data_IF_063750196083
#
_entry.id   IF_063750196083
#
_cell.length_a   1.000
_cell.length_b   1.000
_cell.length_c   1.000
_cell.angle_alpha   90.00
_cell.angle_beta   90.00
_cell.angle_gamma   90.00
#
_symmetry.space_group_name_H-M   'P 1'
#
loop_
_entity.id
_entity.type
_entity.pdbx_description
1 polymer ?
#
# COMPACT_ATOMS: atom_id res chain seq x y z
N UNK A 1 44.81 -34.63 29.62
CA UNK A 1 43.88 -33.80 30.52
C UNK A 1 42.69 -33.81 29.83
N UNK A 2 41.55 -34.67 29.72
CA UNK A 2 40.79 -34.27 28.82
C UNK A 2 39.24 -34.36 29.78
N UNK A 3 39.22 -32.72 29.99
CA UNK A 3 37.77 -32.46 31.08
C UNK A 3 36.40 -33.28 30.75
N UNK A 4 35.89 -33.97 31.61
CA UNK A 4 34.57 -34.63 31.42
C UNK A 4 33.20 -33.12 30.80
N UNK A 5 33.38 -32.89 29.49
CA UNK A 5 32.31 -31.87 28.63
C UNK A 5 30.92 -32.41 28.72
N UNK A 6 30.42 -31.98 30.07
CA UNK A 6 29.04 -32.19 30.44
C UNK A 6 28.29 -31.75 28.92
N UNK A 7 27.19 -32.45 28.84
CA UNK A 7 26.31 -32.36 27.41
C UNK A 7 25.74 -30.97 27.45
N UNK A 8 25.76 -30.33 28.66
CA UNK A 8 24.53 -29.14 28.93
C UNK A 8 25.93 -28.33 28.41
N UNK A 9 27.45 -28.06 28.55
CA UNK A 9 28.35 -27.30 28.14
C UNK A 9 28.46 -27.19 26.63
N UNK A 10 28.48 -28.69 25.58
CA UNK A 10 28.23 -28.37 24.64
C UNK A 10 26.94 -27.94 23.77
N UNK A 11 25.84 -28.02 24.54
CA UNK A 11 24.82 -27.55 23.98
C UNK A 11 24.88 -25.73 24.06
N UNK A 12 25.37 -25.48 25.63
CA UNK A 12 25.73 -23.93 25.36
C UNK A 12 26.71 -23.12 24.78
N UNK A 13 27.82 -23.87 24.38
CA UNK A 13 28.53 -23.71 23.58
C UNK A 13 28.08 -23.50 22.29
N UNK A 14 27.15 -24.58 20.95
CA UNK A 14 26.35 -24.57 19.72
C UNK A 14 25.51 -23.42 20.09
N UNK A 15 24.80 -22.82 21.42
CA UNK A 15 23.84 -21.49 21.33
C UNK A 15 24.78 -20.11 21.18
N UNK A 16 25.94 -20.29 22.09
CA UNK A 16 26.08 -19.40 21.72
C UNK A 16 26.97 -18.83 20.66
N UNK A 17 27.28 -19.79 19.65
CA UNK A 17 27.79 -19.70 18.32
C UNK A 17 26.70 -19.30 17.12
N UNK A 18 25.71 -20.20 17.61
CA UNK A 18 24.37 -19.23 16.91
C UNK A 18 23.82 -18.00 17.35
N UNK A 19 24.03 -17.65 18.30
CA UNK A 19 23.45 -16.35 18.74
C UNK A 19 24.36 -15.68 18.29
N UNK A 20 25.73 -15.50 18.03
CA UNK A 20 26.68 -14.64 17.26
C UNK A 20 26.82 -14.69 15.55
N UNK A 21 26.57 -15.94 15.57
CA UNK A 21 25.80 -15.99 14.11
C UNK A 21 24.80 -15.33 13.55
N UNK A 22 23.47 -15.18 14.56
CA UNK A 22 22.48 -14.55 14.19
C UNK A 22 22.62 -12.71 14.29
N UNK A 23 23.57 -12.43 15.29
CA UNK A 23 24.21 -11.12 15.22
C UNK A 23 24.61 -10.74 13.85
N UNK A 24 25.86 -11.71 13.34
CA UNK A 24 26.86 -11.79 12.23
C UNK A 24 25.51 -11.03 11.29
N UNK A 25 24.36 -12.10 10.75
CA UNK A 25 24.03 -12.00 9.85
C UNK A 25 22.73 -10.63 10.03
N UNK A 26 22.23 -10.28 11.12
CA UNK A 26 21.12 -9.36 11.20
C UNK A 26 22.22 -8.17 11.15
N UNK A 27 23.38 -8.13 11.29
CA UNK A 27 24.45 -7.02 11.36
C UNK A 27 24.29 -6.60 9.51
N UNK A 28 24.64 -7.75 9.13
CA UNK A 28 24.53 -7.61 7.34
C UNK A 28 23.26 -7.18 7.02
N UNK A 29 22.24 -7.00 7.06
CA UNK A 29 20.75 -6.66 6.33
C UNK A 29 21.14 -5.03 7.43
N UNK A 30 21.60 -4.92 8.08
CA UNK A 30 21.12 -3.79 8.67
C UNK A 30 22.29 -2.46 7.72
N UNK A 31 23.45 -3.22 8.13
CA UNK A 31 24.16 -2.64 7.46
C UNK A 31 24.62 -2.84 5.76
N UNK A 32 24.13 -2.64 5.35
CA UNK A 32 24.90 -3.04 3.68
C UNK A 32 25.70 -2.21 3.57
N UNK A 33 27.10 -2.46 3.07
CA UNK A 33 28.03 -1.49 2.81
C UNK A 33 27.60 -0.77 1.57
N UNK A 34 27.52 0.59 1.64
CA UNK A 34 27.57 1.39 0.67
C UNK A 34 28.70 0.98 -0.56
N UNK A 35 28.56 1.32 -1.80
CA UNK A 35 29.49 0.52 -3.05
C UNK A 35 30.84 1.71 -2.90
N UNK A 36 31.81 1.26 -2.65
CA UNK A 36 32.71 1.72 -2.41
C UNK A 36 33.23 2.45 -3.59
N UNK A 37 33.37 1.56 -4.92
CA UNK A 37 33.40 2.34 -6.35
C UNK A 37 32.42 2.37 -7.23
N UNK A 38 32.00 4.06 -7.36
CA UNK A 38 30.91 3.67 -8.01
C UNK A 38 30.66 3.90 -9.49
N UNK A 39 31.99 3.56 -9.61
CA UNK A 39 32.20 2.94 -11.24
C UNK A 39 32.30 1.56 -11.55
N UNK A 40 32.27 0.81 -10.54
CA UNK A 40 32.31 -0.67 -10.47
C UNK A 40 30.99 -1.69 -11.26
N UNK A 41 31.12 -2.40 -11.94
CA UNK A 41 30.35 -3.17 -12.74
C UNK A 41 29.92 -3.86 -11.76
N UNK A 42 30.07 -4.02 -10.16
CA UNK A 42 29.46 -4.79 -9.27
C UNK A 42 28.27 -3.88 -8.62
N UNK A 43 28.49 -2.48 -8.64
CA UNK A 43 27.26 -1.25 -8.21
C UNK A 43 25.65 -1.29 -9.04
N UNK A 44 25.00 -0.90 -8.34
CA UNK A 44 23.57 -0.72 -8.45
C UNK A 44 23.19 0.38 -8.44
N UNK A 45 23.08 1.37 -9.51
CA UNK A 45 22.93 2.68 -9.42
C UNK A 45 21.48 2.82 -9.62
N UNK A 46 20.48 4.72 -9.21
CA UNK A 46 19.09 4.98 -8.97
C UNK A 46 19.01 4.82 -10.40
N UNK A 47 17.66 4.69 -11.11
CA UNK A 47 17.41 5.36 -12.10
C UNK A 47 16.89 7.36 -12.06
N UNK A 48 16.91 7.29 -10.79
CA UNK A 48 16.48 8.51 -10.45
C UNK A 48 17.74 9.63 -10.05
N UNK A 49 19.14 9.27 -10.16
CA UNK A 49 20.07 9.81 -10.22
C UNK A 49 20.47 10.56 -11.51
N UNK A 50 19.85 9.87 -12.49
CA UNK A 50 19.76 10.87 -14.07
C UNK A 50 18.62 11.67 -13.96
N UNK A 51 18.07 12.65 -13.30
CA UNK A 51 16.50 13.11 -12.75
C UNK A 51 15.84 13.20 -14.28
N UNK A 52 15.59 11.81 -14.35
CA UNK A 52 14.49 11.61 -15.22
C UNK A 52 13.11 12.53 -15.08
N UNK A 53 12.61 13.20 -16.33
CA UNK A 53 10.94 13.19 -16.20
C UNK A 53 10.27 12.34 -16.04
N UNK A 54 9.70 12.14 -15.06
CA UNK A 54 9.04 10.97 -14.33
C UNK A 54 7.11 11.37 -14.53
N UNK A 55 6.64 10.79 -14.39
CA UNK A 55 5.09 10.68 -15.06
C UNK A 55 4.45 9.40 -14.15
N UNK A 56 3.02 10.30 -13.12
CA UNK A 56 2.15 9.00 -12.26
C UNK A 56 1.22 9.17 -13.26
N UNK A 57 0.74 8.01 -12.76
CA UNK A 57 -0.71 7.54 -14.03
C UNK A 57 -1.43 6.50 -13.06
N UNK A 58 -2.52 6.57 -12.27
CA UNK A 58 -3.05 6.01 -11.67
C UNK A 58 -4.57 5.70 -12.16
N UNK A 59 -4.66 4.15 -12.11
CA UNK A 59 -5.73 3.48 -13.25
C UNK A 59 -6.68 2.98 -12.37
N UNK A 60 -8.02 2.76 -12.33
CA UNK A 60 -9.12 1.56 -11.64
C UNK A 60 -8.90 0.30 -12.90
N UNK A 61 -8.91 -0.69 -12.18
CA UNK A 61 -9.52 -2.07 -12.65
C UNK A 61 -10.16 -2.83 -11.87
N UNK A 62 -11.05 -3.38 -12.21
CA UNK A 62 -12.00 -4.56 -11.97
C UNK A 62 -11.06 -5.78 -11.75
N UNK A 63 -9.94 -6.26 -11.83
CA UNK A 63 -8.97 -7.02 -12.22
C UNK A 63 -7.58 -6.56 -11.67
N UNK A 64 -6.93 -7.53 -11.08
CA UNK A 64 -5.51 -6.87 -10.89
C UNK A 64 -4.53 -6.91 -12.13
N UNK A 65 -4.81 -7.14 -12.87
CA UNK A 65 -4.07 -7.25 -14.63
C UNK A 65 -4.43 -6.67 -15.57
N UNK A 66 -5.49 -5.83 -15.23
CA UNK A 66 -5.77 -5.00 -16.32
C UNK A 66 -7.01 -5.24 -17.02
N UNK A 67 -6.81 -6.61 -17.15
CA UNK A 67 -8.05 -7.35 -17.81
C UNK A 67 -9.25 -6.96 -17.92
N UNK A 68 -10.15 -6.67 -18.65
CA UNK A 68 -11.60 -6.60 -18.86
C UNK A 68 -11.93 -4.81 -18.61
N UNK A 69 -11.09 -3.88 -18.86
CA UNK A 69 -11.20 -2.74 -18.66
C UNK A 69 -10.37 -1.76 -17.74
N UNK A 70 -9.50 -0.72 -17.82
CA UNK A 70 -9.13 0.02 -16.70
C UNK A 70 -10.08 1.82 -17.62
N UNK A 71 -9.92 2.45 -16.37
CA UNK A 71 -10.15 3.87 -16.65
C UNK A 71 -9.43 4.82 -15.62
N UNK A 72 -8.62 5.77 -16.40
CA UNK A 72 -7.32 6.66 -15.74
C UNK A 72 -8.42 7.61 -14.68
N UNK A 73 -7.79 7.44 -13.71
CA UNK A 73 -8.35 8.45 -12.74
C UNK A 73 -7.37 9.58 -12.57
N UNK A 74 -6.33 9.39 -12.56
CA UNK A 74 -5.34 10.70 -12.18
C UNK A 74 -3.72 10.58 -13.62
N UNK A 75 -3.68 11.56 -13.72
CA UNK A 75 -2.31 11.76 -14.54
C UNK A 75 -1.54 13.14 -14.52
N UNK A 76 -0.37 12.74 -13.19
CA UNK A 76 0.57 13.67 -13.15
C UNK A 76 1.43 13.82 -14.16
N UNK A 77 1.57 14.42 -14.78
CA UNK A 77 2.74 14.88 -16.11
C UNK A 77 4.04 14.91 -15.63
N UNK A 78 4.00 16.40 -14.26
CA UNK A 78 5.48 16.44 -13.67
C UNK A 78 5.50 15.87 -12.34
N UNK A 79 5.67 15.08 -12.39
CA UNK A 79 6.14 14.30 -10.62
C UNK A 79 7.01 14.37 -10.45
N UNK A 80 7.42 14.97 -9.55
CA UNK A 80 8.70 14.84 -8.57
C UNK A 80 8.24 14.54 -7.71
N UNK A 81 9.10 13.78 -7.25
CA UNK A 81 9.64 12.50 -6.05
C UNK A 81 9.94 13.00 -4.88
N UNK A 82 10.44 14.55 -4.64
CA UNK A 82 11.09 15.30 -3.69
C UNK A 82 9.62 15.60 -2.95
N UNK A 83 9.21 16.17 -3.74
CA UNK A 83 7.70 16.56 -3.43
C UNK A 83 6.65 16.13 -2.63
N UNK A 84 5.85 16.47 -1.71
CA UNK A 84 4.56 16.01 -1.26
C UNK A 84 3.34 16.49 -2.01
N UNK A 85 2.58 15.96 -2.41
CA UNK A 85 1.44 15.89 -3.12
C UNK A 85 0.05 15.55 -2.59
N UNK A 86 -1.03 15.80 -2.16
CA UNK A 86 -2.58 15.50 -2.61
C UNK A 86 -3.31 15.85 -2.94
N UNK A 87 -4.42 15.07 -3.76
CA UNK A 87 -5.30 14.92 -4.35
C UNK A 87 -6.62 14.82 -4.84
N UNK A 88 -7.70 15.59 -4.42
CA UNK A 88 -9.17 14.96 -4.29
C UNK A 88 -9.62 14.74 -5.62
N UNK A 89 -10.21 13.48 -5.81
CA UNK A 89 -10.81 12.82 -7.16
C UNK A 89 -12.05 12.84 -7.17
N UNK A 90 -12.76 13.34 -7.80
CA UNK A 90 -14.21 12.54 -8.10
C UNK A 90 -14.20 11.18 -8.96
N UNK A 91 -14.54 10.25 -8.44
CA UNK A 91 -14.19 8.33 -9.34
C UNK A 91 -15.24 8.25 -8.99
N UNK A 92 -15.74 7.97 -10.74
CA UNK A 92 -16.98 6.91 -10.75
C UNK A 92 -16.71 5.40 -10.32
N UNK A 93 -17.62 4.59 -9.27
CA UNK A 93 -17.95 3.38 -9.42
C UNK A 93 -18.01 2.47 -10.49
N UNK A 94 -17.50 1.35 -10.80
CA UNK A 94 -18.31 0.82 -11.89
C UNK A 94 -19.76 0.24 -11.09
N UNK A 95 -20.81 -0.82 -12.25
CA UNK A 95 -21.99 -1.05 -11.49
C UNK A 95 -21.54 -2.56 -11.17
N UNK A 96 -20.59 -3.15 -11.32
CA UNK A 96 -20.19 -4.40 -10.95
C UNK A 96 -19.80 -4.59 -9.18
N UNK A 97 -18.70 -3.20 -9.48
CA UNK A 97 -18.09 -3.00 -7.55
C UNK A 97 -19.04 -2.46 -6.94
N UNK A 98 -20.58 -1.91 -7.02
CA UNK A 98 -21.00 -1.75 -5.95
C UNK A 98 -21.81 -3.01 -6.03
N UNK A 99 -22.37 -4.13 -6.61
CA UNK A 99 -22.59 -5.14 -6.78
C UNK A 99 -21.85 -6.00 -6.06
N UNK A 100 -21.30 -5.64 -5.00
CA UNK A 100 -20.06 -6.88 -3.99
C UNK A 100 -19.38 -7.29 -4.84
N UNK A 101 -18.48 -6.62 -5.62
CA UNK A 101 -17.10 -6.81 -6.35
C UNK A 101 -16.34 -5.86 -6.00
N UNK A 102 -15.26 -6.55 -6.21
CA UNK A 102 -13.83 -5.54 -5.94
C UNK A 102 -13.39 -4.99 -7.01
N UNK A 103 -12.77 -3.55 -6.86
CA UNK A 103 -11.91 -2.50 -7.22
C UNK A 103 -10.89 -2.75 -7.39
N UNK A 104 -9.67 -2.92 -8.15
CA UNK A 104 -8.50 -2.43 -8.09
C UNK A 104 -7.81 -0.98 -8.33
N UNK A 105 -6.55 0.11 -7.77
CA UNK A 105 -6.29 0.60 -8.79
C UNK A 105 -4.37 0.07 -9.02
N UNK A 106 -4.37 0.62 -10.19
CA UNK A 106 -3.48 0.14 -10.86
C UNK A 106 -2.50 1.66 -11.13
N UNK A 107 -1.14 1.49 -10.49
CA UNK A 107 -0.14 2.81 -10.26
C UNK A 107 0.92 2.56 -10.90
N UNK A 108 0.85 3.47 -12.06
CA UNK A 108 2.42 3.10 -12.85
C UNK A 108 2.45 4.80 -12.65
N UNK A 109 4.54 4.24 -12.43
CA UNK A 109 5.49 5.51 -12.57
C UNK A 109 6.28 4.77 -13.86
N UNK A 110 6.27 5.85 -14.96
CA UNK A 110 6.88 5.67 -16.37
C UNK A 110 7.16 7.16 -16.43
N UNK A 111 8.36 6.99 -17.61
CA UNK A 111 9.01 7.87 -18.23
C UNK A 111 7.79 9.14 -18.89
N UNK A 112 8.02 9.81 -18.70
CA UNK A 112 6.81 11.22 -19.06
C UNK A 112 6.80 11.43 -20.86
N UNK A 113 5.51 11.55 -21.49
CA UNK A 113 5.45 10.98 -22.67
C UNK A 113 4.95 9.88 -23.33
N UNK A 114 5.52 8.76 -22.58
CA UNK A 114 4.86 7.88 -23.38
C UNK A 114 3.52 6.96 -22.60
N UNK A 115 2.65 6.27 -22.95
CA UNK A 115 2.36 5.06 -21.85
C UNK A 115 2.74 4.43 -20.97
N UNK A 116 2.02 4.13 -20.38
CA UNK A 116 2.72 2.85 -19.18
C UNK A 116 2.57 1.35 -19.65
N UNK A 117 1.99 1.34 -20.29
CA UNK A 117 2.00 -0.68 -21.24
C UNK A 117 2.85 -0.20 -21.99
N UNK A 118 3.47 0.62 -22.49
CA UNK A 118 4.37 0.72 -23.74
C UNK A 118 6.07 1.08 -23.26
N UNK A 119 6.00 1.65 -22.04
CA UNK A 119 7.17 1.80 -21.30
C UNK A 119 7.63 0.72 -20.38
N UNK A 120 9.05 -0.17 -21.04
CA UNK A 120 9.35 -1.50 -20.30
C UNK A 120 10.30 -0.91 -19.03
N UNK A 121 10.07 0.59 -18.78
CA UNK A 121 10.89 0.93 -17.62
C UNK A 121 10.00 1.20 -16.72
N UNK A 122 9.19 0.76 -16.62
CA UNK A 122 7.28 1.19 -15.46
C UNK A 122 7.81 0.54 -14.70
N UNK A 123 7.36 1.32 -13.40
CA UNK A 123 7.11 0.72 -12.00
C UNK A 123 5.71 0.40 -12.34
N UNK A 124 5.26 -0.82 -11.74
CA UNK A 124 3.84 -1.00 -11.77
C UNK A 124 3.84 -1.52 -10.17
N UNK A 125 2.47 -1.33 -9.25
CA UNK A 125 1.43 -1.82 -8.45
C UNK A 125 0.29 -1.66 -8.35
N UNK A 126 -0.26 -3.03 -7.63
CA UNK A 126 -1.66 -2.94 -7.91
C UNK A 126 -2.13 -3.05 -6.44
N UNK A 127 -2.72 -1.81 -5.82
CA UNK A 127 -4.04 -1.91 -5.08
C UNK A 127 -5.22 -2.15 -5.04
N UNK A 128 -5.77 -2.91 -3.70
CA UNK A 128 -6.91 -3.08 -3.33
C UNK A 128 -8.26 -1.87 -2.96
N UNK A 129 -8.47 -1.49 -3.68
CA UNK A 129 -9.27 -0.15 -3.01
C UNK A 129 -10.79 -0.36 -2.56
N UNK A 130 -10.88 -1.89 -2.54
CA UNK A 130 -12.34 -2.34 -1.63
C UNK A 130 -11.87 -3.60 -0.46
N UNK A 131 -12.63 -3.61 0.33
CA UNK A 131 -12.77 -4.76 1.23
C UNK A 131 -13.89 -4.86 2.04
N UNK A 132 -14.16 -6.17 2.11
CA UNK A 132 -15.22 -6.89 2.19
C UNK A 132 -15.29 -7.00 4.34
N UNK A 133 -16.26 -6.18 4.79
CA UNK A 133 -16.72 -6.11 5.82
C UNK A 133 -18.23 -5.88 6.48
N UNK A 134 -18.40 -6.39 7.55
CA UNK A 134 -19.75 -6.04 7.92
C UNK A 134 -20.32 -4.83 8.02
N UNK A 135 -20.85 -3.89 8.01
CA UNK A 135 -21.32 -2.41 8.26
C UNK A 135 -21.25 -2.14 9.71
N UNK A 136 -20.15 -1.58 9.87
CA UNK A 136 -20.59 -0.64 11.35
C UNK A 136 -21.00 0.28 11.44
N UNK A 137 -22.25 0.69 12.37
CA UNK A 137 -22.87 1.80 12.53
C UNK A 137 -21.50 2.96 12.88
N UNK A 138 -21.54 4.57 12.38
CA UNK A 138 -20.80 5.53 12.10
C UNK A 138 -20.24 5.56 13.92
N UNK A 139 -19.26 5.45 14.28
CA UNK A 139 -19.24 5.59 15.40
C UNK A 139 -19.36 7.17 16.19
N UNK A 140 -20.51 7.38 17.24
CA UNK A 140 -20.30 8.55 17.69
C UNK A 140 -19.11 8.85 18.71
N UNK A 141 -18.82 9.65 18.75
CA UNK A 141 -17.41 10.35 19.39
C UNK A 141 -18.50 10.53 20.93
N UNK A 142 -18.58 10.17 21.99
CA UNK A 142 -18.98 10.44 22.91
C UNK A 142 -18.02 11.53 24.04
N UNK A 143 -17.30 11.95 23.33
CA UNK A 143 -16.19 12.61 24.18
C UNK A 143 -16.07 14.05 23.99
N UNK A 144 -16.55 14.13 22.28
CA UNK A 144 -16.55 15.29 21.95
C UNK A 144 -18.12 15.84 21.53
N UNK A 145 -18.86 16.46 22.44
CA UNK A 145 -19.95 17.50 22.13
C UNK A 145 -19.98 18.50 21.50
N UNK A 146 -19.92 18.10 19.84
CA UNK A 146 -20.57 19.10 19.22
C UNK A 146 -22.11 18.31 18.61
N UNK A 147 -22.91 19.10 19.51
CA UNK A 147 -23.99 19.06 19.02
C UNK A 147 -24.12 19.81 17.80
N UNK A 148 -24.47 19.33 16.80
CA UNK A 148 -25.03 20.30 15.60
C UNK A 148 -25.80 19.00 14.95
N UNK A 149 -27.29 19.74 14.75
CA UNK A 149 -27.78 19.29 13.82
C UNK A 149 -28.98 17.44 14.46
N UNK A 150 -29.15 17.36 15.04
CA UNK A 150 -30.48 16.55 15.71
C UNK A 150 -31.85 17.23 15.90
N UNK A 151 -31.58 18.61 15.79
CA UNK A 151 -32.80 19.28 16.51
C UNK A 151 -34.22 19.57 15.47
N UNK A 152 -33.91 19.09 13.61
CA UNK A 152 -34.92 19.27 13.34
C UNK A 152 -35.78 18.22 12.24
N UNK A 153 -35.53 16.81 12.75
CA UNK A 153 -36.35 15.65 12.36
C UNK A 153 -37.31 14.80 13.36
N UNK A 154 -37.61 15.94 14.19
CA UNK A 154 -38.56 15.49 15.50
C UNK A 154 -39.94 15.68 14.96
N UNK A 155 -40.37 17.08 14.36
CA UNK A 155 -41.51 17.40 14.46
C UNK A 155 -42.34 17.01 13.28
N UNK A 156 -42.23 16.15 11.90
CA UNK A 156 -42.57 15.54 11.02
C UNK A 156 -43.22 13.80 11.39
N UNK A 157 -42.89 13.66 12.86
CA UNK A 157 -43.86 12.34 12.41
C UNK A 157 -44.80 12.26 14.02
N UNK A 158 -45.32 13.37 14.71
CA UNK A 158 -46.55 13.75 15.51
C UNK A 158 -47.94 13.10 14.82
N UNK A 159 -48.54 13.14 13.93
CA UNK A 159 -49.80 12.32 13.03
C UNK A 159 -49.60 11.27 12.47
N UNK A 160 -49.32 10.28 12.75
CA UNK A 160 -49.75 9.13 12.86
C UNK A 160 -49.77 7.52 13.71
N UNK A 161 -50.81 8.18 14.74
CA UNK A 161 -50.84 7.79 15.42
C UNK A 161 -52.72 7.13 16.06
N UNK A 162 -52.96 5.84 15.16
CA UNK A 162 -54.25 5.74 15.59
C UNK A 162 -54.99 4.37 14.69
N UNK A 163 -54.68 3.33 15.51
CA UNK A 163 -55.06 1.99 15.27
C UNK A 163 -54.34 1.16 14.72
N UNK A 164 -54.17 -0.04 15.30
CA UNK A 164 -54.08 -1.56 15.20
C UNK A 164 -52.76 -2.11 15.90
N UNK A 165 -53.20 -2.88 16.50
CA UNK A 165 -52.40 -4.53 17.08
C UNK A 165 -50.70 -4.38 17.10
N UNK A 166 -50.28 -4.72 18.08
CA UNK A 166 -49.32 -5.20 19.06
C UNK A 166 -48.33 -6.22 18.52
N UNK A 167 -47.68 -6.52 17.06
CA UNK A 167 -46.84 -6.90 17.04
C UNK A 167 -45.79 -6.61 15.73
N UNK A 168 -44.96 -5.83 16.25
CA UNK A 168 -43.58 -5.64 15.61
C UNK A 168 -42.78 -4.64 16.09
N UNK A 169 -41.79 -5.54 16.45
CA UNK A 169 -41.32 -4.24 17.55
C UNK A 169 -40.01 -4.04 16.12
N UNK A 170 -39.74 -2.78 16.68
CA UNK A 170 -38.48 -1.90 16.17
C UNK A 170 -37.86 -2.15 15.01
N UNK A 171 -38.27 -0.72 13.95
CA UNK A 171 -37.88 -0.28 13.21
C UNK A 171 -36.28 0.53 13.64
N UNK A 172 -35.21 -0.60 13.38
CA UNK A 172 -33.78 -0.45 13.13
C UNK A 172 -33.60 -0.32 11.68
N UNK A 173 -33.06 0.77 10.69
CA UNK A 173 -32.54 0.35 9.58
C UNK A 173 -31.79 -1.08 9.65
N UNK A 174 -32.01 -2.06 9.05
CA UNK A 174 -31.36 -3.51 9.09
C UNK A 174 -30.01 -3.25 8.76
N UNK A 175 -29.31 -3.14 9.62
CA UNK A 175 -27.20 -2.87 9.09
C UNK A 175 -27.43 -4.99 8.61
N UNK A 176 -27.30 -5.38 8.12
CA UNK A 176 -27.44 -6.75 7.05
C UNK A 176 -25.83 -7.12 8.60
N UNK A 177 -26.21 -8.46 8.98
CA UNK A 177 -24.77 -8.67 9.80
C UNK A 177 -24.29 -9.63 8.84
N UNK A 178 -24.51 -9.58 6.88
CA UNK A 178 -23.75 -10.00 6.22
C UNK A 178 -22.49 -9.23 5.87
N UNK A 179 -21.30 -9.67 5.79
CA UNK A 179 -20.69 -8.80 4.81
C UNK A 179 -20.90 -8.17 3.54
N UNK A 180 -20.21 -6.85 3.14
CA UNK A 180 -20.21 -6.15 2.13
C UNK A 180 -19.47 -5.82 1.30
N UNK A 181 -19.13 -5.34 0.38
CA UNK A 181 -17.75 -4.33 -0.20
C UNK A 181 -17.91 -2.88 0.06
N UNK A 182 -16.87 -2.76 0.81
CA UNK A 182 -16.65 -0.97 1.22
C UNK A 182 -15.77 -0.60 0.17
N UNK A 183 -16.12 0.58 -0.25
CA UNK A 183 -14.60 1.45 -0.92
C UNK A 183 -13.89 2.39 0.10
N UNK A 184 -12.53 1.74 -0.22
CA UNK A 184 -11.69 2.56 0.42
C UNK A 184 -11.47 4.38 -0.20
N UNK A 185 -11.94 5.21 0.15
CA UNK A 185 -12.10 6.63 -0.22
C UNK A 185 -10.34 7.43 0.03
N UNK A 186 -9.27 6.38 0.32
CA UNK A 186 -7.92 7.71 0.37
C UNK A 186 -7.26 6.28 -0.05
N UNK A 187 -5.95 7.03 -0.64
CA UNK A 187 -5.14 6.11 -1.39
C UNK A 187 -3.65 6.94 -1.21
N UNK A 188 -2.79 6.57 -0.02
CA UNK A 188 -1.64 6.73 0.26
C UNK A 188 -0.42 5.92 -0.44
N UNK A 189 0.29 6.63 -1.49
CA UNK A 189 1.53 6.58 -2.16
C UNK A 189 3.05 6.76 -1.77
N UNK A 190 3.99 6.04 -1.70
CA UNK A 190 5.03 6.77 -0.92
C UNK A 190 6.14 5.82 -2.06
N UNK A 191 7.39 6.76 -2.40
CA UNK A 191 8.17 6.57 -3.21
C UNK A 191 9.56 6.92 -2.50
N UNK A 192 10.91 6.22 -2.99
CA UNK A 192 11.77 6.53 -2.30
C UNK A 192 12.54 7.66 -3.09
N UNK A 193 13.04 8.62 -2.44
CA UNK A 193 13.81 9.92 -2.98
C UNK A 193 15.26 9.64 -3.18
N UNK A 194 15.78 8.70 -2.35
CA UNK A 194 16.98 9.31 -2.23
C UNK A 194 17.57 8.24 -3.15
N UNK A 195 18.46 8.72 -2.92
CA UNK A 195 20.00 7.80 -3.60
C UNK A 195 20.73 7.13 -3.62
N UNK A 196 20.31 5.68 -3.09
CA UNK A 196 21.43 4.27 -2.62
C UNK A 196 21.99 3.70 -3.73
N UNK A 197 23.34 3.49 -3.49
CA UNK A 197 24.48 2.80 -4.25
C UNK A 197 24.63 1.29 -3.46
N UNK A 198 23.98 0.62 -4.33
CA UNK A 198 24.02 -1.06 -3.29
C UNK A 198 24.43 -1.69 -3.97
N UNK A 199 25.85 -2.91 -3.20
CA UNK A 199 26.43 -3.16 -4.03
C UNK A 199 25.66 -5.24 -4.10
N UNK A 200 25.70 -4.95 -5.27
CA UNK A 200 25.15 -6.34 -5.79
C UNK A 200 25.52 -7.61 -4.67
N UNK A 201 26.73 -7.72 -4.52
CA UNK A 201 27.14 -9.03 -3.49
C UNK A 201 26.56 -8.88 -1.97
N UNK A 202 26.32 -7.68 -1.85
CA UNK A 202 25.86 -7.40 -0.19
C UNK A 202 23.88 -7.71 -0.26
N UNK A 203 23.47 -7.18 -1.23
CA UNK A 203 22.11 -7.31 -0.92
C UNK A 203 21.75 -8.70 -0.73
N UNK A 204 20.46 -8.69 -0.03
CA UNK A 204 19.93 -10.18 0.40
C UNK A 204 19.13 -10.46 -0.83
N UNK A 205 18.60 -11.62 -0.86
CA UNK A 205 18.22 -12.28 -2.40
C UNK A 205 16.76 -11.98 -1.99
N UNK A 206 16.19 -11.75 -1.09
CA UNK A 206 14.46 -10.88 -0.76
C UNK A 206 14.40 -9.79 -0.72
N UNK A 207 15.45 -8.66 -0.71
CA UNK A 207 15.36 -7.42 -1.21
C UNK A 207 15.19 -7.53 -3.09
N UNK A 208 15.99 -8.48 -3.46
CA UNK A 208 16.21 -8.53 -5.01
C UNK A 208 14.65 -8.50 -5.30
N UNK A 209 13.45 -9.06 -4.65
CA UNK A 209 12.52 -9.29 -5.30
C UNK A 209 11.20 -8.04 -5.45
N UNK A 210 12.06 -7.02 -4.96
CA UNK A 210 11.37 -5.41 -4.70
C UNK A 210 12.40 -4.65 -5.17
N UNK A 211 13.42 -4.95 -5.60
CA UNK A 211 14.38 -3.88 -6.61
C UNK A 211 14.17 -4.33 -8.04
N UNK A 212 13.63 -3.54 -8.66
CA UNK A 212 13.07 -3.77 -10.08
C UNK A 212 14.99 -3.42 -11.23
N UNK A 213 15.51 -4.04 -10.68
CA UNK A 213 17.08 -3.39 -11.47
C UNK A 213 17.44 -4.34 -13.16
N UNK A 214 18.07 -3.57 -14.05
CA UNK A 214 18.06 -3.84 -15.59
C UNK A 214 19.53 -3.38 -15.71
N UNK A 215 19.84 -3.97 -16.81
CA UNK A 215 21.17 -3.61 -17.02
C UNK A 215 21.42 -2.70 -18.03
N UNK A 216 21.89 -0.99 -18.04
CA UNK A 216 22.19 -0.05 -18.40
C UNK A 216 23.75 0.25 -19.22
N UNK A 217 23.82 -1.16 -20.29
CA UNK A 217 25.15 -0.62 -20.72
C UNK A 217 26.11 -1.18 -20.06
N UNK A 218 27.17 -0.65 -19.04
CA UNK A 218 27.64 -1.67 -18.77
C UNK A 218 27.66 -1.00 -16.86
N UNK A 219 26.38 -0.65 -16.34
CA UNK A 219 26.20 -0.53 -15.06
C UNK A 219 24.65 -0.55 -15.05
N UNK A 220 24.75 -1.10 -13.62
CA UNK A 220 23.12 -2.29 -12.96
C UNK A 220 22.62 -0.61 -13.04
N UNK A 221 21.20 -0.43 -12.87
CA UNK A 221 20.43 0.48 -12.34
C UNK A 221 18.89 0.05 -12.25
N UNK A 222 18.99 0.71 -10.65
CA UNK A 222 16.94 0.14 -10.69
C UNK A 222 16.08 1.22 -10.34
N UNK A 223 15.26 0.76 -10.74
CA UNK A 223 13.96 1.50 -10.93
C UNK A 223 13.03 2.25 -9.39
N UNK A 224 12.56 3.30 -9.47
CA UNK A 224 12.25 3.93 -8.16
C UNK A 224 11.48 2.68 -7.44
N UNK A 225 11.58 2.98 -5.88
CA UNK A 225 10.67 2.19 -5.31
C UNK A 225 9.55 2.05 -4.72
N UNK A 226 8.44 2.34 -4.90
CA UNK A 226 7.26 2.60 -4.69
C UNK A 226 6.62 1.56 -3.92
N UNK A 227 5.95 2.32 -3.24
CA UNK A 227 4.96 1.59 -1.79
C UNK A 227 3.44 1.74 -1.64
N UNK A 228 2.69 1.17 -1.64
CA UNK A 228 0.71 1.57 -1.18
C UNK A 228 1.06 1.33 0.32
N UNK A 229 0.64 2.39 0.86
CA UNK A 229 0.59 2.34 2.66
C UNK A 229 -0.85 1.55 2.76
N UNK A 230 -1.33 0.61 2.60
CA UNK A 230 -2.30 0.01 3.57
C UNK A 230 -3.05 -0.18 5.01
N UNK A 231 -1.68 0.00 5.24
CA UNK A 231 -1.58 0.15 7.27
C UNK A 231 -2.50 1.54 7.29
N UNK A 232 -2.18 2.44 7.02
CA UNK A 232 -3.04 3.86 7.38
C UNK A 232 -4.37 4.23 7.21
N UNK A 233 -4.77 2.81 6.48
CA UNK A 233 -6.11 2.91 5.66
C UNK A 233 -7.21 2.62 6.97
N UNK A 234 -7.67 3.43 7.61
CA UNK A 234 -8.84 3.30 8.76
C UNK A 234 -10.35 2.79 8.36
N UNK A 235 -10.90 2.10 8.85
CA UNK A 235 -12.30 1.77 8.80
C UNK A 235 -12.91 2.97 8.76
N UNK A 236 -12.94 4.03 9.56
CA UNK A 236 -14.04 5.15 9.37
C UNK A 236 -13.61 5.53 7.89
N UNK A 237 -12.45 5.53 7.14
CA UNK A 237 -12.57 6.28 5.49
C UNK A 237 -13.07 4.58 4.50
N UNK A 238 -14.06 3.85 5.25
CA UNK A 238 -14.64 2.77 4.16
C UNK A 238 -15.89 3.71 4.05
N UNK A 239 -16.15 3.39 2.47
CA UNK A 239 -17.51 4.04 2.29
C UNK A 239 -18.82 3.13 1.90
#
# INVERSE_FOLDING_TARGET
MFLKTSFTTLIVGVFVVYVLHTCWVMYGIVYTKPCDNPKGDKCITPFLAGNPKLQLSIYTALRPNAEGGHTLILKEENFDVNSKFERILNVSLPKKTRNNGTLYALIFVHQAGISPWQDPRQVHLVAQLTTYMVPKPPEISLISGEDQTQGQREEARQKKHSDGNPAAGGGATSTSDHPVSHWRSRLTLNIVSDHFLFDREYLPSDVHRYLRAFQNGKKMVYLPLLFVDELSNRVKDLV
#
